data_IF_792304957662
#
_entry.id   IF_792304957662
#
_cell.length_a   1.000
_cell.length_b   1.000
_cell.length_c   1.000
_cell.angle_alpha   90.00
_cell.angle_beta   90.00
_cell.angle_gamma   90.00
#
_symmetry.space_group_name_H-M   'P 1'
#
loop_
_entity.id
_entity.type
_entity.pdbx_description
1 polymer ?
#
# COMPACT_ATOMS: atom_id res chain seq x y z
N UNK A 1 -2.94 -21.86 -21.07
CA UNK A 1 -3.47 -22.45 -19.59
C UNK A 1 -3.78 -20.90 -19.05
N UNK A 2 -4.93 -20.97 -18.33
CA UNK A 2 -5.47 -20.35 -17.58
C UNK A 2 -4.76 -20.56 -16.26
N UNK A 3 -4.11 -19.50 -15.61
CA UNK A 3 -3.93 -19.66 -14.29
C UNK A 3 -4.03 -18.49 -13.28
N UNK A 4 -4.36 -19.32 -11.93
CA UNK A 4 -5.67 -18.51 -11.30
C UNK A 4 -4.70 -17.95 -10.19
N UNK A 5 -4.74 -16.40 -9.59
CA UNK A 5 -3.75 -15.99 -8.72
C UNK A 5 -4.65 -15.83 -7.08
N UNK A 6 -4.30 -16.34 -6.29
CA UNK A 6 -5.17 -16.56 -4.70
C UNK A 6 -5.01 -15.21 -4.30
N UNK A 7 -3.39 -14.93 -4.01
CA UNK A 7 -3.05 -13.43 -3.26
C UNK A 7 -1.96 -13.15 -4.00
N UNK A 8 -1.63 -11.65 -4.23
CA UNK A 8 -0.36 -11.45 -4.59
C UNK A 8 -0.60 -9.45 -4.56
N UNK A 9 0.51 -9.72 -5.85
CA UNK A 9 0.96 -8.12 -5.83
C UNK A 9 0.44 -7.02 -7.03
N UNK A 10 -0.28 -6.36 -6.93
CA UNK A 10 -0.44 -5.03 -8.07
C UNK A 10 0.71 -4.97 -8.56
N UNK A 11 0.79 -5.07 -9.72
CA UNK A 11 2.13 -4.66 -10.59
C UNK A 11 2.05 -4.46 -12.30
N UNK A 12 2.67 -3.76 -12.89
CA UNK A 12 2.71 -3.68 -14.26
C UNK A 12 3.17 -5.27 -14.64
N UNK A 13 2.52 -5.81 -15.10
CA UNK A 13 3.44 -7.73 -15.59
C UNK A 13 3.93 -7.37 -17.26
N UNK A 14 4.28 -6.41 -17.84
CA UNK A 14 4.31 -6.28 -19.30
C UNK A 14 5.90 -5.34 -18.75
N UNK A 15 5.88 -4.52 -18.21
CA UNK A 15 7.34 -3.73 -17.80
C UNK A 15 7.90 -4.93 -16.94
N UNK A 16 7.31 -5.97 -16.42
CA UNK A 16 8.53 -7.18 -15.45
C UNK A 16 8.88 -7.73 -16.48
N UNK A 17 8.07 -8.66 -17.24
CA UNK A 17 8.21 -9.44 -18.76
C UNK A 17 9.48 -8.81 -19.47
N UNK A 18 9.23 -7.81 -19.82
CA UNK A 18 10.27 -6.67 -20.81
C UNK A 18 11.72 -6.60 -19.90
N UNK A 19 12.06 -6.42 -18.95
CA UNK A 19 12.85 -6.08 -17.96
C UNK A 19 12.81 -7.11 -16.68
N UNK A 20 13.18 -8.27 -16.35
CA UNK A 20 12.82 -9.11 -15.26
C UNK A 20 14.11 -8.74 -14.43
N UNK A 21 15.24 -8.52 -14.68
CA UNK A 21 16.34 -8.05 -13.91
C UNK A 21 16.35 -7.29 -12.85
N UNK A 22 15.86 -6.01 -13.76
CA UNK A 22 15.55 -4.92 -12.96
C UNK A 22 14.38 -4.76 -12.09
N UNK A 23 13.31 -5.85 -12.39
CA UNK A 23 12.30 -5.78 -11.23
C UNK A 23 13.26 -6.45 -10.09
N UNK A 24 13.72 -7.69 -10.24
CA UNK A 24 14.56 -8.53 -9.16
C UNK A 24 15.26 -7.61 -8.39
N UNK A 25 16.13 -6.59 -9.32
CA UNK A 25 17.14 -5.96 -8.51
C UNK A 25 16.39 -4.42 -7.39
N UNK A 26 15.41 -4.04 -8.24
CA UNK A 26 14.34 -3.38 -7.45
C UNK A 26 13.45 -3.99 -6.28
N UNK A 27 13.10 -5.33 -6.31
CA UNK A 27 12.34 -6.04 -5.34
C UNK A 27 13.77 -6.12 -4.56
N UNK A 28 14.58 -7.22 -4.58
CA UNK A 28 15.06 -7.06 -3.52
C UNK A 28 15.58 -6.08 -2.66
N UNK A 29 15.73 -4.83 -2.69
CA UNK A 29 15.69 -3.91 -1.80
C UNK A 29 14.36 -3.39 -1.39
N UNK A 30 13.37 -3.91 -1.48
CA UNK A 30 11.97 -3.12 -1.43
C UNK A 30 11.75 -3.52 0.20
N UNK A 31 13.04 -4.10 1.08
CA UNK A 31 12.00 -3.87 2.48
C UNK A 31 12.66 -2.27 2.83
N UNK A 32 13.59 -1.79 2.25
CA UNK A 32 13.82 -0.30 2.90
C UNK A 32 12.40 0.49 2.91
N UNK A 33 11.68 0.33 2.43
CA UNK A 33 10.13 0.89 2.27
C UNK A 33 9.62 0.67 3.59
N UNK A 34 9.26 -0.08 3.92
CA UNK A 34 8.00 -0.71 4.94
C UNK A 34 9.32 -0.13 6.28
N UNK A 35 10.40 -0.23 6.71
CA UNK A 35 10.97 0.19 7.46
C UNK A 35 11.12 1.37 7.93
N UNK A 36 11.59 2.30 6.68
CA UNK A 36 11.05 3.66 6.63
C UNK A 36 10.16 4.22 7.14
N UNK A 37 9.34 4.10 6.50
CA UNK A 37 7.55 4.25 6.71
C UNK A 37 6.95 3.75 8.12
N UNK A 38 7.25 2.36 8.12
CA UNK A 38 7.19 2.12 9.41
C UNK A 38 7.61 2.89 10.68
N UNK A 39 9.14 3.38 10.42
CA UNK A 39 9.71 3.96 11.30
C UNK A 39 9.02 5.49 11.47
N UNK A 40 8.81 6.26 10.54
CA UNK A 40 7.76 7.53 10.52
C UNK A 40 6.31 7.01 11.23
N UNK A 41 5.62 6.00 10.85
CA UNK A 41 4.49 5.81 11.37
C UNK A 41 4.79 5.51 13.60
N UNK A 42 5.56 4.44 13.66
CA UNK A 42 5.73 4.54 14.72
C UNK A 42 5.93 5.47 15.79
N UNK A 43 6.93 6.48 15.67
CA UNK A 43 7.50 7.75 15.82
C UNK A 43 5.92 8.72 16.32
N UNK A 44 5.48 8.83 15.27
CA UNK A 44 4.04 9.60 15.41
C UNK A 44 2.81 9.11 15.92
N UNK A 45 2.74 7.67 15.96
CA UNK A 45 1.29 7.01 16.50
C UNK A 45 1.56 5.50 17.16
N UNK A 46 2.46 5.22 18.13
CA UNK A 46 3.37 3.72 18.34
C UNK A 46 1.99 3.00 18.99
N UNK A 47 0.74 3.64 19.42
CA UNK A 47 -0.09 2.41 19.72
C UNK A 47 -1.03 1.97 17.99
N UNK A 48 -1.30 3.07 17.21
CA UNK A 48 -1.78 2.68 16.07
C UNK A 48 -0.73 1.85 15.51
N UNK A 49 0.35 2.05 15.27
CA UNK A 49 1.33 1.29 14.56
C UNK A 49 1.21 -0.33 15.48
N UNK A 50 1.01 -0.12 16.70
CA UNK A 50 1.38 -1.63 17.60
C UNK A 50 -0.44 -2.24 16.77
N UNK A 51 -1.55 -1.64 16.65
CA UNK A 51 -2.46 -2.13 16.53
C UNK A 51 -2.43 -3.22 14.67
N UNK A 52 -1.93 -2.29 13.86
CA UNK A 52 -1.83 -2.75 13.02
C UNK A 52 -0.31 -3.72 12.95
N UNK A 53 0.48 -3.70 13.33
CA UNK A 53 1.42 -5.29 13.70
C UNK A 53 0.63 -6.17 14.07
N UNK A 54 -0.28 -6.15 15.23
CA UNK A 54 -0.80 -6.98 16.05
C UNK A 54 -1.93 -7.70 14.83
N UNK A 55 -2.60 -7.05 14.22
CA UNK A 55 -3.87 -7.39 12.76
C UNK A 55 -2.75 -7.85 11.80
N UNK A 56 -1.52 -7.25 11.50
CA UNK A 56 -0.44 -8.28 10.66
C UNK A 56 -0.61 -9.92 10.45
N UNK A 57 0.13 -10.38 12.13
CA UNK A 57 0.32 -11.06 12.92
C UNK A 57 -0.53 -12.20 12.94
N UNK A 58 -1.85 -11.71 13.28
CA UNK A 58 -2.92 -11.92 13.38
C UNK A 58 -3.77 -12.87 12.30
N UNK A 59 -3.71 -11.97 11.18
CA UNK A 59 -3.91 -12.57 9.35
C UNK A 59 -2.84 -13.17 8.94
N UNK A 60 -1.91 -13.55 9.46
CA UNK A 60 -1.02 -13.90 8.61
C UNK A 60 -0.22 -12.81 7.19
N UNK A 61 -0.54 -11.23 7.26
CA UNK A 61 -0.18 -10.55 6.48
C UNK A 61 1.26 -10.18 5.75
N UNK A 62 1.30 -10.34 4.90
CA UNK A 62 3.08 -10.39 4.37
C UNK A 62 2.81 -8.76 4.95
N UNK A 63 4.26 -8.29 4.40
CA UNK A 63 4.60 -6.76 4.40
C UNK A 63 4.85 -6.26 3.03
N UNK A 64 4.47 -5.06 2.23
CA UNK A 64 4.84 -4.57 1.54
C UNK A 64 6.27 -5.12 0.53
N UNK A 65 7.43 -5.16 1.73
CA UNK A 65 8.55 -4.99 0.86
C UNK A 65 8.85 -7.09 0.89
N UNK A 66 8.06 -7.92 1.22
CA UNK A 66 8.28 -9.43 1.81
C UNK A 66 8.10 -10.09 0.11
N UNK A 67 9.34 -10.59 -0.24
CA UNK A 67 9.34 -11.44 -1.65
C UNK A 67 8.77 -12.46 -1.75
N UNK A 68 8.13 -13.54 -0.85
CA UNK A 68 7.34 -14.22 -0.55
C UNK A 68 6.18 -14.32 0.34
N UNK A 69 5.21 -15.15 0.30
CA UNK A 69 4.39 -15.09 0.87
C UNK A 69 4.53 -15.74 2.46
N UNK A 70 4.18 -15.52 3.39
CA UNK A 70 4.24 -16.45 4.89
C UNK A 70 5.26 -15.93 5.52
N UNK A 71 6.37 -15.42 4.90
CA UNK A 71 7.26 -14.61 5.40
C UNK A 71 6.79 -13.95 6.89
N UNK A 72 7.76 -14.17 7.98
CA UNK A 72 7.10 -13.17 9.70
C UNK A 72 7.46 -11.92 9.22
N UNK A 73 6.38 -11.01 9.97
CA UNK A 73 7.12 -9.68 9.99
C UNK A 73 8.05 -9.59 10.72
N UNK A 74 8.86 -8.12 10.30
CA UNK A 74 9.71 -7.25 11.42
C UNK A 74 9.06 -6.53 11.66
N UNK A 75 9.78 -5.78 12.77
CA UNK A 75 10.06 -4.51 13.76
C UNK A 75 9.41 -3.55 13.28
N UNK A 76 9.42 -2.73 11.98
CA UNK A 76 9.17 -1.56 11.62
C UNK A 76 8.15 -1.85 10.62
N UNK A 77 7.51 -3.42 10.58
CA UNK A 77 6.17 -4.00 9.40
C UNK A 77 5.10 -3.40 9.58
N UNK A 78 4.23 -2.62 8.93
CA UNK A 78 2.61 -2.19 9.40
C UNK A 78 1.61 -2.28 8.49
N UNK A 79 2.22 -2.28 7.40
CA UNK A 79 0.78 -2.68 6.42
C UNK A 79 1.06 -3.35 5.11
N UNK A 80 0.13 -4.18 4.33
CA UNK A 80 -0.03 -4.75 3.53
C UNK A 80 0.27 -3.88 1.85
N UNK A 81 -0.32 -2.80 1.78
CA UNK A 81 -0.36 -2.19 0.85
C UNK A 81 0.59 -0.34 1.07
N UNK A 82 0.86 -0.05 0.43
CA UNK A 82 0.99 1.06 0.17
C UNK A 82 0.33 1.90 -1.35
N UNK A 83 -0.39 3.29 -0.94
CA UNK A 83 -1.20 3.83 -2.42
C UNK A 83 -0.41 5.27 -2.04
N UNK A 84 -0.49 6.01 -3.76
CA UNK A 84 0.17 6.82 -4.04
C UNK A 84 -1.19 7.32 -4.45
N UNK A 85 -1.33 8.80 -4.26
CA UNK A 85 -2.33 9.91 -5.13
C UNK A 85 -1.28 11.06 -5.80
N UNK A 86 -1.26 11.20 -6.61
CA UNK A 86 -0.62 12.93 -7.38
C UNK A 86 -1.65 13.14 -8.81
N UNK A 87 -0.89 14.40 -9.20
CA UNK A 87 -1.75 14.81 -10.27
C UNK A 87 -3.05 15.32 -10.07
N UNK A 88 -3.50 16.26 -9.24
CA UNK A 88 -4.13 16.86 -8.94
C UNK A 88 -6.33 15.98 -7.85
N UNK A 89 -5.37 14.50 -7.98
CA UNK A 89 -5.81 13.63 -7.28
C UNK A 89 -7.44 14.21 -6.19
N UNK A 90 -8.12 13.68 -5.87
CA UNK A 90 -9.18 14.39 -5.44
C UNK A 90 -10.28 13.28 -5.13
N UNK A 91 -11.03 13.16 -4.05
CA UNK A 91 -11.99 12.45 -3.92
C UNK A 91 -13.47 13.13 -2.80
N UNK A 92 -14.65 12.71 -3.06
CA UNK A 92 -15.42 13.43 -2.14
C UNK A 92 -15.50 12.77 -1.16
N UNK A 93 -16.14 13.72 -0.22
CA UNK A 93 -16.20 13.11 1.06
C UNK A 93 -16.79 11.67 1.59
N UNK A 94 -16.15 10.84 2.40
CA UNK A 94 -16.26 9.69 2.82
C UNK A 94 -16.03 9.08 3.71
N UNK A 95 -16.30 7.36 4.21
CA UNK A 95 -15.00 6.97 5.13
C UNK A 95 -14.80 5.48 4.60
N UNK A 96 -13.75 4.97 5.26
CA UNK A 96 -13.93 3.62 4.89
C UNK A 96 -14.33 2.74 5.60
N UNK A 97 -15.75 2.08 5.54
CA UNK A 97 -15.62 0.74 6.55
C UNK A 97 -15.33 -0.45 6.21
N UNK A 98 -15.16 -0.45 5.05
CA UNK A 98 -14.34 -1.79 4.48
C UNK A 98 -12.45 -1.93 5.11
N UNK A 99 -11.84 -1.07 5.98
CA UNK A 99 -11.19 -1.09 6.66
C UNK A 99 -10.83 -2.11 7.67
N UNK A 100 -10.28 -3.09 7.64
CA UNK A 100 -9.86 -3.65 9.09
C UNK A 100 -8.89 -2.84 10.64
N UNK A 101 -7.78 -2.36 9.47
CA UNK A 101 -7.17 -1.47 10.75
C UNK A 101 -7.83 -0.33 11.31
N UNK A 102 -7.76 0.29 12.67
CA UNK A 102 -8.73 1.16 13.29
C UNK A 102 -8.05 2.98 12.56
N UNK A 103 -6.56 2.49 12.78
CA UNK A 103 -6.59 4.48 12.44
C UNK A 103 -5.51 4.04 11.25
N UNK A 104 -5.62 4.49 10.04
CA UNK A 104 -5.60 4.93 8.75
C UNK A 104 -3.48 5.39 8.96
N UNK A 105 -2.80 5.45 8.36
CA UNK A 105 -1.10 6.47 8.28
C UNK A 105 -1.68 7.19 6.92
N UNK A 106 -1.10 8.47 6.76
CA UNK A 106 -1.50 9.39 5.45
C UNK A 106 0.16 10.19 5.46
N UNK A 107 0.62 10.55 4.46
CA UNK A 107 1.79 11.21 4.17
C UNK A 107 1.29 12.34 2.88
N UNK A 108 1.96 13.60 3.11
CA UNK A 108 1.59 14.19 1.98
C UNK A 108 2.99 15.02 1.89
N UNK A 109 3.45 15.21 0.52
CA UNK A 109 4.61 15.74 0.51
C UNK A 109 4.46 16.83 -0.92
N UNK A 110 4.75 17.96 -0.73
CA UNK A 110 5.22 19.00 -2.07
C UNK A 110 6.24 18.19 -3.08
N UNK A 111 5.85 17.91 -4.25
CA UNK A 111 7.00 17.60 -5.30
C UNK A 111 6.71 18.13 -6.54
N UNK A 112 7.88 18.60 -7.19
CA UNK A 112 8.11 18.86 -8.41
C UNK A 112 7.36 17.64 -9.55
N UNK A 113 5.90 18.24 -10.97
CA UNK A 113 5.59 17.19 -11.09
C UNK A 113 6.15 16.55 -11.93
N UNK A 114 7.60 16.90 -12.98
CA UNK A 114 8.57 16.31 -13.86
C UNK A 114 9.28 14.54 -12.91
N UNK A 115 9.44 15.19 -11.85
CA UNK A 115 10.41 14.11 -11.68
C UNK A 115 10.17 13.80 -10.27
N UNK A 116 9.11 14.33 -9.31
CA UNK A 116 8.90 13.73 -8.52
C UNK A 116 9.91 14.41 -6.75
N UNK A 117 10.94 14.91 -7.20
CA UNK A 117 11.77 15.49 -6.66
C UNK A 117 11.30 16.33 -5.06
N UNK A 118 11.04 16.37 -3.94
CA UNK A 118 10.92 17.32 -3.07
C UNK A 118 11.09 18.73 -3.35
N UNK A 119 9.66 19.31 -3.49
CA UNK A 119 10.27 20.88 -3.51
C UNK A 119 10.36 21.22 -2.95
N UNK A 120 11.00 22.19 -3.04
CA UNK A 120 11.71 23.63 -1.62
C UNK A 120 10.75 23.69 -1.44
N UNK A 121 11.22 24.50 0.09
CA UNK A 121 10.09 24.95 0.92
C UNK A 121 9.30 26.58 0.51
N UNK A 122 9.74 26.87 -0.85
CA UNK A 122 9.09 27.88 -2.10
C UNK A 122 8.00 27.52 -2.23
N UNK A 123 7.06 28.19 -1.38
CA UNK A 123 6.20 28.10 -1.22
C UNK A 123 5.07 27.75 -2.84
N UNK A 124 4.06 27.22 -3.57
CA UNK A 124 3.09 27.74 -4.66
C UNK A 124 2.14 28.60 -4.31
N UNK A 125 2.36 30.17 -4.75
CA UNK A 125 1.87 31.28 -3.67
C UNK A 125 0.30 31.41 -3.50
N UNK A 126 -0.61 30.07 -4.16
CA UNK A 126 -2.10 29.94 -3.34
C UNK A 126 -2.44 28.36 -3.96
N UNK A 127 -2.83 27.94 -3.12
CA UNK A 127 -3.82 26.67 -3.07
C UNK A 127 -4.77 26.75 -2.01
N UNK A 128 -6.22 26.64 -2.65
CA UNK A 128 -7.82 26.74 -2.24
C UNK A 128 -8.32 25.76 -1.80
N UNK A 129 -8.72 25.70 -0.78
CA UNK A 129 -9.46 24.46 -0.22
C UNK A 129 -8.95 23.53 1.10
N UNK A 130 -8.46 23.66 1.99
CA UNK A 130 -8.30 22.84 3.00
C UNK A 130 -7.23 21.92 2.92
N UNK A 131 -6.08 22.14 2.24
CA UNK A 131 -4.93 21.07 1.75
C UNK A 131 -4.20 21.36 3.01
N UNK A 132 -2.94 20.85 3.78
CA UNK A 132 -2.12 20.88 4.23
C UNK A 132 -1.22 21.69 3.58
N UNK A 133 -1.11 22.89 4.02
CA UNK A 133 -0.25 23.69 3.64
C UNK A 133 1.18 23.47 4.23
N UNK A 134 1.84 23.84 3.27
CA UNK A 134 3.65 24.23 3.81
C UNK A 134 4.17 22.93 4.30
N UNK A 135 5.36 22.25 3.39
CA UNK A 135 5.70 21.08 3.76
C UNK A 135 5.54 19.53 4.33
N UNK A 136 6.15 18.72 4.87
CA UNK A 136 5.94 17.42 4.89
C UNK A 136 4.82 16.96 6.07
N UNK A 137 3.89 16.63 5.54
CA UNK A 137 2.38 16.49 6.52
C UNK A 137 2.27 14.86 6.49
N UNK A 138 2.14 14.34 8.58
CA UNK A 138 1.99 13.06 8.52
C UNK A 138 0.42 13.21 9.08
N UNK A 139 -0.39 12.25 8.90
CA UNK A 139 -1.59 12.41 9.41
C UNK A 139 -2.05 10.67 10.19
N UNK A 140 -2.43 10.42 11.21
CA UNK A 140 -3.08 9.71 11.54
C UNK A 140 -4.46 9.84 11.87
N UNK A 141 -5.58 8.88 11.49
CA UNK A 141 -7.32 9.08 12.03
C UNK A 141 -7.55 8.09 11.58
N UNK A 142 -9.05 7.91 12.36
CA UNK A 142 -9.81 6.63 12.01
C UNK A 142 -10.66 6.13 11.09
N UNK A 143 -9.87 6.26 9.85
CA UNK A 143 -10.63 6.06 8.73
C UNK A 143 -12.45 5.68 8.20
N UNK A 144 -12.25 4.88 9.55
CA UNK A 144 -13.86 4.14 9.40
C UNK A 144 -15.02 4.88 9.84
N UNK A 145 -14.35 5.94 10.53
CA UNK A 145 -15.06 6.24 11.57
C UNK A 145 -15.51 8.31 11.00
N UNK A 146 -14.27 8.87 10.80
CA UNK A 146 -14.05 10.13 10.23
C UNK A 146 -14.33 10.08 9.02
N UNK A 147 -14.78 10.95 8.47
CA UNK A 147 -15.41 11.58 7.54
C UNK A 147 -14.08 12.13 6.85
N UNK A 148 -13.86 12.07 5.93
CA UNK A 148 -12.65 12.62 5.15
C UNK A 148 -12.67 12.55 3.80
N UNK A 149 -11.57 14.03 2.84
CA UNK A 149 -11.46 13.86 1.64
C UNK A 149 -9.88 14.30 1.48
N UNK A 150 -10.16 14.43 0.09
CA UNK A 150 -9.16 15.25 -0.85
C UNK A 150 -9.72 16.26 -1.86
N UNK A 151 -9.66 17.86 -0.67
CA UNK A 151 -10.54 18.59 -1.99
C UNK A 151 -9.25 18.78 -3.35
N UNK A 152 -10.30 18.77 -4.32
CA UNK A 152 -9.88 19.44 -5.80
C UNK A 152 -8.81 20.60 -5.75
N UNK A 153 -7.29 20.50 -5.78
CA UNK A 153 -6.62 21.64 -6.14
C UNK A 153 -6.10 22.45 -7.85
N UNK A 154 -6.61 23.38 -7.90
CA UNK A 154 -6.12 24.11 -8.80
C UNK A 154 -4.42 23.92 -8.66
N UNK A 155 -3.90 23.22 -8.79
CA UNK A 155 -2.60 23.07 -8.54
C UNK A 155 -1.24 23.79 -9.31
N UNK A 156 -0.43 24.61 -8.42
CA UNK A 156 0.84 25.09 -9.87
C UNK A 156 1.16 24.59 -10.93
N UNK A 157 1.75 24.72 -11.58
CA UNK A 157 2.21 24.02 -13.01
C UNK A 157 3.47 23.31 -13.41
N UNK A 158 3.97 23.78 -12.26
CA UNK A 158 5.44 23.17 -11.94
C UNK A 158 5.55 22.18 -10.61
N UNK A 159 4.65 22.54 -9.99
CA UNK A 159 4.41 21.72 -8.43
C UNK A 159 3.00 20.46 -8.49
N UNK A 160 3.11 19.62 -7.58
CA UNK A 160 2.32 18.77 -7.49
C UNK A 160 2.37 18.00 -5.80
N UNK A 161 0.87 18.07 -5.24
CA UNK A 161 1.31 16.64 -4.03
C UNK A 161 1.53 15.49 -4.28
N UNK A 162 2.35 14.95 -3.94
CA UNK A 162 2.23 13.61 -3.32
C UNK A 162 1.62 13.26 -1.88
N UNK A 163 0.29 12.62 -2.22
CA UNK A 163 -0.54 11.69 -1.03
C UNK A 163 -0.11 10.42 -1.25
N UNK A 164 0.03 9.59 0.33
CA UNK A 164 0.12 8.77 0.55
C UNK A 164 0.10 8.00 1.61
N UNK A 165 -0.93 6.70 1.75
CA UNK A 165 -1.68 6.34 2.88
C UNK A 165 -1.20 4.78 2.55
N UNK A 166 -1.41 4.32 4.16
CA UNK A 166 -1.42 2.95 4.74
C UNK A 166 -2.00 2.62 5.49
N UNK A 167 -3.04 1.35 5.16
CA UNK A 167 -3.84 0.47 5.87
C UNK A 167 -4.28 -0.91 5.79
N UNK A 168 -4.68 -0.98 6.40
CA UNK A 168 -5.06 -2.82 6.03
C UNK A 168 -6.71 -2.96 6.08
N UNK A 169 -6.82 -3.52 4.82
CA UNK A 169 -8.31 -3.73 4.45
C UNK A 169 -9.20 -5.23 4.69
N UNK A 170 -10.10 -5.22 5.12
CA UNK A 170 -10.80 -6.57 5.96
C UNK A 170 -10.59 -7.55 4.24
N UNK A 171 -10.61 -6.98 2.80
CA UNK A 171 -10.63 -8.26 1.76
C UNK A 171 -8.90 -8.71 2.36
N UNK A 172 -7.82 -7.88 1.98
CA UNK A 172 -6.31 -8.32 2.59
C UNK A 172 -6.62 -9.32 3.22
N UNK A 173 -6.87 -8.95 4.85
CA UNK A 173 -6.55 -9.91 6.05
C UNK A 173 -7.39 -10.94 5.79
N UNK A 174 -8.62 -10.95 5.16
CA UNK A 174 -9.21 -12.29 4.99
C UNK A 174 -8.79 -13.21 4.15
N UNK A 175 -8.01 -13.06 2.90
CA UNK A 175 -7.45 -13.62 1.43
C UNK A 175 -5.56 -13.85 2.40
N UNK A 176 -5.47 -13.47 3.04
CA UNK A 176 -4.19 -13.77 3.43
C UNK A 176 -4.09 -15.29 4.41
N UNK A 177 -5.33 -14.79 5.45
CA UNK A 177 -5.25 -15.80 6.59
C UNK A 177 -5.73 -17.03 5.86
N UNK A 178 -7.07 -16.92 5.06
CA UNK A 178 -7.32 -18.11 3.99
C UNK A 178 -6.56 -18.40 3.14
N UNK A 179 -5.77 -18.23 2.91
CA UNK A 179 -4.61 -18.65 1.77
C UNK A 179 -4.18 -19.68 2.88
N UNK A 180 -3.62 -18.78 4.38
CA UNK A 180 -2.57 -19.37 5.14
C UNK A 180 -3.23 -21.02 5.61
N UNK A 181 -4.49 -20.97 6.02
CA UNK A 181 -5.42 -22.28 6.47
C UNK A 181 -5.55 -22.90 4.80
N UNK A 182 -5.99 -22.92 3.80
CA UNK A 182 -6.24 -23.45 3.22
C UNK A 182 -8.01 -23.39 2.57
N UNK A 183 -8.09 -22.32 3.66
CA UNK A 183 -10.09 -21.99 3.10
C UNK A 183 -10.03 -21.03 2.38
N UNK A 184 -9.27 -20.97 1.56
CA UNK A 184 -9.24 -19.72 0.62
C UNK A 184 -9.86 -20.77 -0.75
N UNK A 185 -9.88 -21.91 -0.90
CA UNK A 185 -10.54 -22.91 -1.48
C UNK A 185 -11.88 -22.78 -1.16
N UNK A 186 -12.42 -22.82 -0.35
CA UNK A 186 -13.92 -22.54 0.46
C UNK A 186 -14.38 -21.62 -0.52
N UNK A 187 -13.74 -20.27 -0.45
CA UNK A 187 -14.62 -19.21 -0.65
C UNK A 187 -14.79 -18.96 -2.37
N UNK A 188 -16.06 -18.32 -2.95
CA UNK A 188 -16.98 -18.70 -4.06
C UNK A 188 -15.83 -18.20 -5.35
N UNK A 189 -14.45 -17.35 -5.23
CA UNK A 189 -13.65 -16.93 -5.79
C UNK A 189 -12.75 -18.12 -6.67
N UNK A 190 -12.67 -19.09 -6.02
CA UNK A 190 -11.53 -19.97 -5.96
C UNK A 190 -12.31 -21.57 -5.83
N UNK A 191 -13.41 -22.32 -5.25
CA UNK A 191 -14.42 -23.61 -5.05
C UNK A 191 -13.86 -24.22 -6.37
N UNK A 192 -14.36 -23.59 -7.30
CA UNK A 192 -14.38 -24.45 -8.13
C UNK A 192 -13.36 -24.44 -9.63
N UNK A 193 -12.34 -23.95 -8.82
CA UNK A 193 -10.72 -23.40 -9.56
C UNK A 193 -10.52 -25.09 -9.14
N UNK A 194 -9.67 -25.55 -9.92
CA UNK A 194 -8.32 -26.68 -10.17
C UNK A 194 -7.25 -26.14 -8.99
N UNK A 195 -6.96 -26.96 -8.08
CA UNK A 195 -6.15 -26.32 -7.34
C UNK A 195 -4.67 -26.30 -7.53
N UNK A 196 -4.34 -27.17 -8.81
CA UNK A 196 -3.02 -27.17 -9.20
C UNK A 196 -2.98 -26.08 -10.60
N UNK A 197 -4.25 -25.34 -10.58
CA UNK A 197 -4.42 -23.98 -11.53
C UNK A 197 -3.71 -23.02 -10.96
N UNK A 198 -3.98 -23.15 -9.09
CA UNK A 198 -3.88 -22.03 -8.32
C UNK A 198 -2.73 -21.40 -7.83
N UNK A 199 -2.17 -20.00 -7.90
CA UNK A 199 -1.04 -19.85 -7.05
C UNK A 199 -0.81 -18.38 -6.32
N UNK A 200 0.28 -18.23 -5.77
CA UNK A 200 0.69 -17.00 -5.18
C UNK A 200 1.67 -15.95 -5.90
N UNK A 201 0.84 -14.86 -6.34
CA UNK A 201 1.65 -13.87 -6.76
C UNK A 201 2.87 -13.19 -5.88
N UNK A 202 3.80 -13.89 -5.69
CA UNK A 202 4.78 -13.25 -5.18
C UNK A 202 5.70 -13.11 -6.32
N UNK A 203 7.19 -13.12 -5.81
CA UNK A 203 8.49 -12.71 -6.69
C UNK A 203 8.75 -13.75 -7.24
N UNK A 204 8.83 -14.92 -6.27
CA UNK A 204 10.05 -15.85 -8.12
C UNK A 204 8.47 -16.19 -8.76
N UNK A 205 7.42 -16.29 -8.80
CA UNK A 205 6.24 -15.99 -9.87
C UNK A 205 6.72 -15.34 -10.81
N UNK A 206 6.71 -13.59 -10.79
CA UNK A 206 7.21 -12.92 -11.64
C UNK A 206 8.33 -13.13 -12.35
N UNK A 207 9.51 -13.57 -11.55
CA UNK A 207 10.90 -13.64 -12.05
C UNK A 207 11.46 -14.85 -12.60
N UNK A 208 10.72 -15.92 -12.35
CA UNK A 208 10.91 -17.05 -12.73
C UNK A 208 9.65 -18.05 -13.67
N UNK A 209 8.87 -17.05 -13.64
CA UNK A 209 7.59 -17.61 -14.32
C UNK A 209 6.91 -18.82 -14.36
N UNK A 210 7.83 -19.34 -13.08
CA UNK A 210 6.66 -20.69 -12.31
C UNK A 210 5.41 -20.08 -11.83
N UNK A 211 4.43 -20.65 -12.80
CA UNK A 211 2.67 -20.25 -12.59
C UNK A 211 1.92 -21.73 -12.33
#
# INVERSE_FOLDING_TARGET
MVAFQLFGRYRNKAAIANAPDIYDNLMQQSCKIPSILGQIFKQLANVAFSNNQELMKEYGIPSIGHLSFGKPINDDDCAPNLTFTTNQFWNPPHCDPEDLSEFAFGMFIPVNRTDFSIGGVTSPSTLSGGQFHNGFVKLVWRSKEVRHCTLFSTNDEMFDQLGMSLKINKKTATASRDTHSGAIFNQRAFRDKPREMCYIGNHETYVKGER
#
